data_IF_772837448228
#
_entry.id   IF_772837448228
#
_cell.length_a   1.000
_cell.length_b   1.000
_cell.length_c   1.000
_cell.angle_alpha   90.00
_cell.angle_beta   90.00
_cell.angle_gamma   90.00
#
_symmetry.space_group_name_H-M   'P 1'
#
loop_
_entity.id
_entity.type
_entity.pdbx_description
1 polymer ?
#
# COMPACT_ATOMS: atom_id res chain seq x y z
N UNK A 1 10.29 40.95 -55.27
CA UNK A 1 10.59 40.71 -54.20
C UNK A 1 9.18 41.15 -52.91
N UNK A 2 8.52 40.22 -52.24
CA UNK A 2 9.17 40.26 -50.65
C UNK A 2 9.16 38.70 -50.09
N UNK A 3 10.14 38.03 -50.64
CA UNK A 3 9.76 36.43 -50.15
C UNK A 3 10.81 36.23 -48.29
N UNK A 4 10.39 37.61 -47.83
CA UNK A 4 10.41 37.40 -46.21
C UNK A 4 9.76 37.83 -44.94
N UNK A 5 8.65 37.11 -45.80
CA UNK A 5 7.63 36.84 -44.73
C UNK A 5 7.25 35.48 -44.61
N UNK A 6 7.60 34.44 -45.74
CA UNK A 6 7.37 32.98 -46.08
C UNK A 6 8.45 32.12 -44.78
N UNK A 7 9.37 32.25 -44.81
CA UNK A 7 10.64 31.95 -44.37
C UNK A 7 10.02 32.05 -42.30
N UNK A 8 9.20 32.21 -41.51
CA UNK A 8 8.88 32.40 -40.67
C UNK A 8 8.35 31.35 -40.28
N UNK A 9 6.86 30.45 -41.02
CA UNK A 9 6.11 29.49 -40.85
C UNK A 9 6.84 28.19 -40.27
N UNK A 10 7.75 27.93 -41.40
CA UNK A 10 8.87 26.63 -40.94
C UNK A 10 9.19 26.56 -39.61
N UNK A 11 10.01 27.73 -39.45
CA UNK A 11 10.33 27.86 -38.17
C UNK A 11 9.85 27.46 -36.79
N UNK A 12 8.15 28.28 -37.26
CA UNK A 12 7.41 28.30 -36.04
C UNK A 12 6.96 26.86 -35.92
N UNK A 13 7.00 26.02 -37.07
CA UNK A 13 6.50 24.62 -36.97
C UNK A 13 7.66 23.75 -36.81
N UNK A 14 8.87 23.88 -36.22
CA UNK A 14 9.95 23.09 -35.67
C UNK A 14 10.43 23.14 -33.89
N UNK A 15 9.36 24.30 -33.22
CA UNK A 15 9.55 24.45 -31.97
C UNK A 15 8.46 23.64 -31.46
N UNK A 16 7.67 22.92 -32.04
CA UNK A 16 6.42 22.16 -31.53
C UNK A 16 6.61 20.77 -31.31
N UNK A 17 7.69 20.47 -31.39
CA UNK A 17 7.97 18.92 -31.37
C UNK A 17 8.99 19.31 -29.99
N UNK A 18 8.22 18.96 -29.14
CA UNK A 18 8.29 18.81 -27.24
C UNK A 18 8.73 17.31 -26.89
N UNK A 19 10.22 16.69 -27.24
CA UNK A 19 10.21 15.51 -26.16
C UNK A 19 9.78 15.45 -25.21
N UNK A 20 8.47 14.53 -24.92
CA UNK A 20 8.82 13.96 -23.65
C UNK A 20 9.38 12.80 -23.08
N UNK A 21 10.31 12.87 -22.37
CA UNK A 21 11.36 12.02 -21.88
C UNK A 21 10.69 11.17 -21.09
N UNK A 22 10.58 10.01 -21.54
CA UNK A 22 9.39 8.94 -20.70
C UNK A 22 10.24 8.62 -19.95
N UNK A 23 10.20 8.14 -17.84
CA UNK A 23 11.21 7.89 -17.47
C UNK A 23 10.78 5.91 -17.59
N UNK A 24 11.61 5.58 -17.66
CA UNK A 24 11.91 4.01 -18.01
C UNK A 24 12.02 3.39 -16.81
N UNK A 25 11.01 3.40 -15.97
CA UNK A 25 12.22 2.57 -14.59
C UNK A 25 12.21 0.59 -14.98
N UNK A 26 13.67 0.58 -14.69
CA UNK A 26 13.64 -1.13 -15.31
C UNK A 26 14.22 -2.26 -13.83
N UNK A 27 12.97 -2.50 -13.88
CA UNK A 27 12.67 -3.86 -12.91
C UNK A 27 12.95 -4.74 -12.95
N UNK A 28 13.69 -5.36 -11.87
CA UNK A 28 13.48 -6.73 -12.47
C UNK A 28 12.69 -7.80 -13.14
N UNK A 29 12.34 -8.79 -13.96
CA UNK A 29 11.97 -9.37 -14.51
C UNK A 29 10.84 -10.48 -12.84
N UNK A 30 9.88 -9.81 -12.38
CA UNK A 30 9.21 -10.77 -11.39
C UNK A 30 8.53 -12.04 -12.06
N UNK A 31 8.48 -13.11 -12.00
CA UNK A 31 7.84 -14.24 -11.95
C UNK A 31 5.98 -13.73 -11.83
N UNK A 32 5.47 -14.58 -12.87
CA UNK A 32 3.91 -14.07 -12.62
C UNK A 32 3.66 -14.81 -11.61
N UNK A 33 4.14 -15.49 -10.92
CA UNK A 33 3.95 -17.00 -10.08
C UNK A 33 3.95 -16.77 -8.50
N UNK A 34 4.34 -15.21 -9.00
CA UNK A 34 4.49 -14.82 -6.54
C UNK A 34 3.26 -14.07 -7.14
N UNK A 35 2.35 -13.88 -5.32
CA UNK A 35 1.60 -13.58 -4.62
C UNK A 35 1.95 -12.44 -4.08
N UNK A 36 1.14 -11.35 -3.82
CA UNK A 36 1.40 -10.62 -2.63
C UNK A 36 -0.21 -10.78 -1.56
N UNK A 37 0.31 -10.66 -0.65
CA UNK A 37 0.07 -11.43 0.80
C UNK A 37 -0.03 -9.88 1.41
N UNK A 38 -1.27 -9.49 1.81
CA UNK A 38 -1.14 -8.24 2.60
C UNK A 38 -2.52 -8.14 3.92
N UNK A 39 -1.69 -7.66 5.17
CA UNK A 39 -2.34 -8.23 6.22
C UNK A 39 -1.62 -7.34 7.81
N UNK A 40 -2.40 -7.28 8.59
CA UNK A 40 -2.07 -6.52 9.39
C UNK A 40 -2.65 -6.72 10.38
N UNK A 41 -1.74 -7.52 11.94
CA UNK A 41 -2.20 -7.90 13.38
C UNK A 41 -1.99 -6.29 13.98
N UNK A 42 -2.78 -5.76 15.26
CA UNK A 42 -2.86 -4.98 16.16
C UNK A 42 -3.16 -5.35 17.25
N UNK A 43 -3.16 -4.62 18.49
CA UNK A 43 -3.43 -4.57 19.58
C UNK A 43 -5.14 -4.47 20.29
N UNK A 44 -5.88 -3.68 18.71
CA UNK A 44 -6.99 -3.42 19.33
C UNK A 44 -7.99 -4.90 18.13
N UNK A 45 -9.19 -5.15 19.56
CA UNK A 45 -10.42 -6.36 18.65
C UNK A 45 -10.25 -6.89 17.16
N UNK A 46 -10.07 -7.55 16.84
CA UNK A 46 -10.36 -8.37 15.37
C UNK A 46 -11.89 -7.93 15.14
N UNK A 47 -11.60 -8.48 13.77
CA UNK A 47 -11.25 -8.97 12.73
C UNK A 47 -10.49 -8.76 12.41
N UNK A 48 -8.91 -9.31 11.89
CA UNK A 48 -7.94 -8.80 11.30
C UNK A 48 -7.95 -9.58 9.68
N UNK A 49 -7.38 -8.99 8.73
CA UNK A 49 -7.59 -8.98 7.53
C UNK A 49 -6.30 -9.16 6.83
N UNK A 50 -6.29 -10.28 6.20
CA UNK A 50 -5.36 -11.07 5.13
C UNK A 50 -5.85 -11.29 3.79
N UNK A 51 -5.22 -10.22 2.57
CA UNK A 51 -5.48 -10.18 1.91
C UNK A 51 -4.51 -10.78 0.34
N UNK A 52 -5.09 -11.73 -0.35
CA UNK A 52 -3.97 -12.30 -1.14
C UNK A 52 -4.68 -11.85 -3.27
N UNK A 53 -3.60 -11.54 -3.67
CA UNK A 53 -3.61 -11.12 -4.99
C UNK A 53 -2.46 -11.64 -5.46
N UNK A 54 -2.87 -11.36 -7.14
CA UNK A 54 -1.67 -11.69 -8.34
C UNK A 54 -0.64 -10.33 -7.96
N UNK A 55 1.02 -10.20 -8.41
CA UNK A 55 1.85 -9.50 -8.51
C UNK A 55 1.00 -8.79 -10.09
N UNK A 56 1.35 -8.08 -9.99
CA UNK A 56 0.73 -6.87 -11.07
C UNK A 56 1.70 -5.87 -11.45
N UNK A 57 2.48 -6.29 -12.64
CA UNK A 57 3.71 -5.45 -13.66
C UNK A 57 3.23 -4.02 -13.24
N UNK A 58 4.16 -3.29 -12.80
CA UNK A 58 4.23 -1.89 -13.01
C UNK A 58 3.92 -0.65 -14.19
N UNK A 59 4.03 -1.49 -15.41
CA UNK A 59 3.39 -0.57 -16.74
C UNK A 59 2.08 -1.33 -17.41
N UNK A 60 1.12 -2.32 -16.61
CA UNK A 60 0.04 -3.33 -17.04
C UNK A 60 -1.25 -2.08 -17.19
N UNK A 61 -1.77 -2.25 -17.70
CA UNK A 61 -2.90 -0.99 -18.32
C UNK A 61 -4.37 -1.93 -17.77
N UNK A 62 -4.48 -3.35 -17.00
CA UNK A 62 -5.51 -4.15 -16.90
C UNK A 62 -5.24 -3.85 -15.38
N UNK A 63 -6.55 -4.53 -14.62
CA UNK A 63 -6.78 -4.36 -13.38
C UNK A 63 -5.95 -4.24 -12.19
N UNK A 64 -5.60 -3.64 -11.10
CA UNK A 64 -5.26 -3.63 -9.86
C UNK A 64 -5.30 -5.55 -9.15
N UNK A 65 -4.38 -5.86 -8.71
CA UNK A 65 -4.37 -7.43 -8.34
C UNK A 65 -5.37 -7.90 -8.38
N UNK A 66 -5.27 -9.02 -9.09
CA UNK A 66 -6.62 -10.28 -9.29
C UNK A 66 -6.64 -11.54 -8.04
N UNK A 67 -7.90 -10.96 -7.17
CA UNK A 67 -7.73 -11.69 -6.27
C UNK A 67 -7.15 -13.33 -6.47
N UNK A 68 -6.83 -14.25 -5.63
CA UNK A 68 -6.15 -15.22 -5.52
C UNK A 68 -6.72 -15.95 -4.13
N UNK A 69 -7.49 -17.23 -4.11
CA UNK A 69 -7.82 -18.11 -2.68
C UNK A 69 -6.71 -18.71 -2.78
N UNK A 70 -6.16 -19.09 -1.33
CA UNK A 70 -5.52 -19.93 -1.01
C UNK A 70 -6.37 -21.54 -0.04
N UNK A 71 -5.50 -22.20 0.01
CA UNK A 71 -6.29 -23.68 1.18
C UNK A 71 -6.26 -23.46 2.35
N UNK A 72 -5.67 -23.03 3.29
CA UNK A 72 -5.66 -22.31 4.37
C UNK A 72 -4.40 -21.01 4.19
N UNK A 73 -5.06 -20.36 5.61
CA UNK A 73 -4.27 -19.13 5.68
C UNK A 73 -4.48 -19.29 7.18
N UNK A 74 -3.22 -19.04 7.93
CA UNK A 74 -2.77 -18.83 9.63
C UNK A 74 -2.53 -17.56 9.82
N UNK A 75 -2.94 -17.51 10.99
CA UNK A 75 -2.24 -16.01 11.71
C UNK A 75 -1.31 -17.18 13.05
N UNK A 76 -0.15 -16.98 13.26
CA UNK A 76 0.09 -17.55 14.76
C UNK A 76 1.37 -16.47 15.63
N UNK A 77 1.03 -16.49 16.90
CA UNK A 77 2.19 -15.95 17.74
C UNK A 77 3.44 -16.80 18.18
N UNK A 78 4.24 -16.27 18.72
CA UNK A 78 5.38 -16.48 18.86
C UNK A 78 5.04 -17.56 20.79
N UNK A 79 4.27 -17.38 20.93
CA UNK A 79 3.52 -18.18 22.15
C UNK A 79 2.64 -19.12 22.06
N UNK A 80 2.51 -19.48 20.77
CA UNK A 80 2.43 -20.58 20.12
C UNK A 80 0.59 -21.07 20.05
N UNK A 81 0.26 -19.78 19.91
CA UNK A 81 -1.50 -19.56 19.35
C UNK A 81 -1.10 -19.24 18.13
N UNK A 82 -2.27 -19.67 17.35
CA UNK A 82 -2.98 -20.51 15.99
C UNK A 82 -3.86 -19.85 15.57
N UNK A 83 -4.57 -19.25 15.08
CA UNK A 83 -5.82 -19.52 13.75
C UNK A 83 -5.53 -19.36 12.77
N UNK A 84 -6.57 -20.07 12.35
CA UNK A 84 -6.95 -20.15 10.46
C UNK A 84 -7.65 -19.18 10.38
N UNK A 85 -7.73 -18.17 9.55
CA UNK A 85 -8.24 -17.58 8.66
C UNK A 85 -10.09 -17.78 8.05
N UNK A 86 -10.93 -17.45 8.19
CA UNK A 86 -11.80 -17.47 7.23
C UNK A 86 -12.08 -16.49 6.19
N UNK A 87 -12.40 -17.56 4.59
CA UNK A 87 -12.26 -17.04 3.47
C UNK A 87 -13.58 -16.08 3.50
N UNK A 88 -13.83 -14.28 3.40
CA UNK A 88 -15.14 -14.06 3.47
C UNK A 88 -14.94 -13.06 1.90
N UNK A 89 -14.65 -13.46 1.28
CA UNK A 89 -14.51 -12.73 -0.66
C UNK A 89 -13.36 -13.29 -0.98
N UNK A 90 -13.44 -13.12 -2.46
CA UNK A 90 -11.99 -13.31 -3.10
C UNK A 90 -11.07 -12.61 -2.89
N UNK A 91 -9.80 -13.65 -2.21
CA UNK A 91 -8.82 -13.37 -1.68
C UNK A 91 -8.13 -13.11 -0.53
N UNK A 92 -9.70 -12.85 0.26
CA UNK A 92 -9.93 -11.96 1.46
C UNK A 92 -10.26 -13.06 2.78
N UNK A 93 -9.31 -13.07 3.56
CA UNK A 93 -9.67 -13.56 4.83
C UNK A 93 -9.71 -13.14 5.98
N UNK A 94 -10.71 -13.76 7.02
CA UNK A 94 -10.58 -13.03 8.30
C UNK A 94 -10.58 -13.67 9.46
N UNK A 95 -9.64 -13.53 10.59
CA UNK A 95 -10.12 -13.89 11.71
C UNK A 95 -11.33 -13.51 12.60
N UNK A 96 -11.54 -14.84 13.61
CA UNK A 96 -12.41 -14.45 14.62
C UNK A 96 -12.73 -13.10 14.96
N UNK A 97 -13.41 -12.43 15.14
CA UNK A 97 -13.91 -11.58 15.83
C UNK A 97 -13.40 -11.66 17.68
N UNK A 98 -13.40 -12.73 18.38
CA UNK A 98 -13.13 -13.40 19.42
C UNK A 98 -12.15 -14.04 19.69
N UNK A 99 -10.68 -13.82 18.12
CA UNK A 99 -9.86 -14.89 17.33
C UNK A 99 -8.79 -14.08 18.30
N UNK A 100 -7.36 -14.71 17.58
CA UNK A 100 -6.13 -14.18 18.29
C UNK A 100 -6.49 -12.49 18.04
N UNK A 101 -5.48 -11.96 19.33
CA UNK A 101 -5.14 -10.36 19.46
C UNK A 101 -3.96 -10.01 19.78
N UNK A 102 -3.75 -9.03 19.00
CA UNK A 102 -1.88 -8.47 19.41
C UNK A 102 -1.65 -7.90 20.89
N UNK A 103 -0.77 -8.72 21.01
CA UNK A 103 -0.39 -8.31 22.60
C UNK A 103 1.18 -7.87 22.34
N UNK A 104 1.56 -6.09 22.56
CA UNK A 104 2.74 -5.78 22.59
C UNK A 104 3.97 -6.78 23.74
N UNK A 105 4.37 -6.61 22.62
CA UNK A 105 6.02 -7.39 22.70
C UNK A 105 5.78 -8.63 22.38
N UNK A 106 5.05 -9.54 21.81
CA UNK A 106 4.83 -10.47 20.93
C UNK A 106 4.83 -10.32 19.58
N UNK A 107 5.61 -11.98 18.64
CA UNK A 107 6.28 -11.64 17.79
C UNK A 107 5.04 -12.44 16.92
N UNK A 108 4.48 -12.27 15.70
CA UNK A 108 3.42 -12.70 14.58
C UNK A 108 3.83 -13.18 13.14
N UNK A 109 3.36 -14.18 12.95
CA UNK A 109 3.83 -14.19 11.51
C UNK A 109 2.45 -14.95 10.93
N UNK A 110 2.12 -14.85 9.05
CA UNK A 110 1.14 -15.26 8.69
C UNK A 110 1.93 -16.47 7.84
N UNK A 111 0.99 -17.72 7.71
CA UNK A 111 1.30 -18.66 6.74
C UNK A 111 0.53 -18.91 5.85
N UNK A 112 0.95 -19.04 4.54
CA UNK A 112 -0.37 -19.26 3.56
C UNK A 112 -0.21 -20.34 2.94
N UNK A 113 -0.92 -21.36 2.43
CA UNK A 113 -1.01 -22.55 1.93
C UNK A 113 -1.78 -22.83 0.58
N UNK A 114 -1.35 -22.96 -0.47
CA UNK A 114 -1.89 -22.89 -1.57
C UNK A 114 -2.49 -24.38 -2.07
N UNK A 115 -3.63 -24.35 -3.24
CA UNK A 115 -3.91 -25.22 -3.53
C UNK A 115 -2.83 -26.31 -4.47
N UNK A 116 -2.21 -26.02 -5.07
CA UNK A 116 -0.92 -26.30 -5.80
C UNK A 116 0.58 -26.54 -4.86
N UNK A 117 0.34 -26.79 -3.45
CA UNK A 117 1.05 -27.39 -2.65
C UNK A 117 2.35 -26.10 -2.13
N UNK A 118 1.73 -24.74 -2.65
CA UNK A 118 3.51 -23.81 -2.52
C UNK A 118 3.13 -23.18 -0.94
N UNK A 119 3.72 -22.52 -0.47
CA UNK A 119 3.77 -22.38 0.87
C UNK A 119 4.30 -21.51 1.37
N UNK A 120 3.70 -20.29 1.52
CA UNK A 120 4.41 -18.80 2.25
C UNK A 120 4.28 -18.66 3.43
N UNK A 121 5.68 -18.31 4.07
CA UNK A 121 5.48 -17.70 5.87
C UNK A 121 6.67 -16.22 5.76
N UNK A 122 5.30 -15.36 5.70
CA UNK A 122 6.54 -14.56 6.55
C UNK A 122 7.40 -14.64 7.78
N UNK A 123 8.74 -13.67 7.78
CA UNK A 123 9.86 -13.81 9.24
C UNK A 123 8.35 -12.66 9.97
N UNK A 124 8.82 -13.95 11.38
CA UNK A 124 7.87 -13.28 12.18
C UNK A 124 8.10 -11.64 12.54
N UNK A 125 7.18 -10.66 13.02
CA UNK A 125 7.40 -9.39 12.58
C UNK A 125 6.87 -9.29 14.57
N UNK A 126 7.58 -8.25 15.47
CA UNK A 126 7.59 -7.93 16.63
C UNK A 126 6.68 -6.49 16.90
N UNK A 127 5.34 -7.09 17.62
CA UNK A 127 4.64 -5.93 17.81
C UNK A 127 5.12 -5.18 19.29
N UNK A 128 5.77 -4.08 18.52
CA UNK A 128 6.30 -3.09 19.29
C UNK A 128 5.24 -1.98 20.25
N UNK A 129 5.65 -1.35 21.66
CA UNK A 129 4.73 -0.69 21.88
C UNK A 129 4.73 0.89 20.91
N UNK A 130 3.59 1.40 21.09
CA UNK A 130 3.01 2.30 20.08
C UNK A 130 2.94 3.56 20.59
N UNK A 131 3.65 4.79 20.42
CA UNK A 131 3.72 6.11 21.08
C UNK A 131 1.68 6.60 21.24
N UNK A 132 1.58 7.97 21.67
CA UNK A 132 0.53 8.34 21.75
C UNK A 132 -0.02 9.66 20.84
N UNK A 133 -0.93 9.78 20.31
CA UNK A 133 -1.40 11.13 19.56
C UNK A 133 -1.91 11.98 20.54
N UNK A 134 -1.42 12.89 20.58
CA UNK A 134 -2.03 14.32 21.57
C UNK A 134 -2.64 15.14 20.78
N UNK A 135 -2.89 15.22 19.78
CA UNK A 135 -3.70 16.60 18.70
C UNK A 135 -4.14 15.73 17.34
N UNK A 136 -4.74 15.78 16.54
CA UNK A 136 -5.26 16.07 15.48
C UNK A 136 -5.89 17.18 15.41
N UNK A 137 -5.63 17.92 13.97
CA UNK A 137 -6.15 19.19 13.73
C UNK A 137 -5.52 19.66 12.14
N UNK A 138 -6.57 20.10 11.70
CA UNK A 138 -6.50 20.65 10.11
C UNK A 138 -6.99 22.20 9.89
N UNK A 139 -6.43 22.75 8.66
CA UNK A 139 -6.43 24.16 8.43
C UNK A 139 -6.84 23.81 6.79
N UNK A 140 -7.74 25.15 6.57
CA UNK A 140 -8.37 24.96 5.27
C UNK A 140 -7.07 25.94 4.47
N UNK A 141 -6.74 25.31 3.30
CA UNK A 141 -6.08 26.04 2.41
C UNK A 141 -6.64 26.46 0.76
N UNK A 142 -5.61 27.42 0.32
CA UNK A 142 -6.34 28.05 -1.22
C UNK A 142 -4.44 27.17 -1.79
N UNK A 143 -4.63 25.82 -2.36
CA UNK A 143 -3.66 25.97 -3.08
C UNK A 143 -3.73 26.24 -4.83
N UNK A 144 -2.58 27.69 -4.67
CA UNK A 144 -3.10 28.31 -6.45
C UNK A 144 -2.02 27.22 -7.02
N UNK A 145 -2.29 26.60 -7.77
CA UNK A 145 -1.48 25.72 -8.97
C UNK A 145 -1.49 26.45 -9.90
N UNK A 146 -0.60 27.60 -10.75
CA UNK A 146 -0.46 28.33 -11.67
C UNK A 146 -1.27 29.08 -12.12
N UNK A 147 -2.42 29.17 -12.33
CA UNK A 147 -3.90 30.04 -12.86
C UNK A 147 -5.12 29.13 -11.84
N UNK A 148 -5.11 28.08 -11.17
CA UNK A 148 -6.25 28.23 -10.87
C UNK A 148 -6.26 27.66 -9.44
N UNK A 149 -7.07 28.42 -8.49
CA UNK A 149 -7.14 27.74 -7.26
C UNK A 149 -7.89 26.69 -6.83
N UNK A 150 -7.06 25.66 -6.68
CA UNK A 150 -7.73 24.45 -5.53
C UNK A 150 -7.69 24.70 -3.95
N UNK A 151 -8.38 24.04 -3.67
CA UNK A 151 -9.13 23.61 -1.84
C UNK A 151 -8.52 22.35 -1.49
N UNK A 152 -7.70 22.63 -0.01
CA UNK A 152 -7.15 21.72 0.58
C UNK A 152 -7.67 21.97 1.89
N UNK A 153 -7.04 20.63 2.78
CA UNK A 153 -7.12 20.65 4.16
C UNK A 153 -5.55 20.09 4.21
N UNK A 154 -4.77 20.85 5.03
CA UNK A 154 -3.68 20.22 5.65
C UNK A 154 -3.73 19.84 6.67
N UNK A 155 -3.36 18.90 7.10
CA UNK A 155 -3.90 17.66 8.45
C UNK A 155 -1.82 17.69 8.92
N UNK A 156 -2.79 18.34 10.49
CA UNK A 156 -1.75 18.11 11.31
C UNK A 156 -1.61 17.38 12.48
N UNK A 157 -0.81 16.25 13.04
CA UNK A 157 -0.45 15.37 13.88
C UNK A 157 0.71 15.48 14.87
N UNK A 158 0.08 16.36 16.31
CA UNK A 158 1.38 16.08 17.15
C UNK A 158 0.88 14.67 18.08
N UNK A 159 2.20 13.95 18.05
CA UNK A 159 2.43 12.81 18.66
C UNK A 159 3.81 12.60 19.82
N UNK A 160 3.91 11.65 20.35
CA UNK A 160 5.22 11.32 21.12
C UNK A 160 5.80 10.18 21.04
N UNK A 161 6.50 9.13 20.63
CA UNK A 161 6.72 8.16 20.28
C UNK A 161 7.47 7.56 21.68
N UNK A 162 7.25 6.60 21.62
CA UNK A 162 8.32 5.17 23.10
C UNK A 162 9.74 5.57 22.50
N UNK A 163 10.88 5.47 23.15
CA UNK A 163 12.26 5.52 22.81
C UNK A 163 12.51 4.24 22.33
N UNK A 164 13.36 4.21 20.66
CA UNK A 164 13.35 2.93 20.23
C UNK A 164 12.49 2.88 19.50
N UNK A 165 11.44 3.53 18.93
CA UNK A 165 10.03 3.46 17.69
C UNK A 165 10.60 4.93 17.21
N UNK A 166 10.96 5.18 15.98
CA UNK A 166 11.16 6.31 15.36
C UNK A 166 10.38 6.31 14.22
N UNK A 167 9.53 5.08 13.70
CA UNK A 167 8.97 4.52 12.68
C UNK A 167 7.19 5.05 12.70
N UNK A 168 6.96 5.83 12.03
CA UNK A 168 5.29 6.12 11.95
C UNK A 168 4.42 5.87 11.11
N UNK A 169 3.64 4.87 11.15
CA UNK A 169 2.89 4.63 10.09
C UNK A 169 1.54 5.41 9.76
N UNK A 170 1.10 6.32 9.03
CA UNK A 170 -0.14 6.83 8.60
C UNK A 170 -0.65 6.34 7.59
N UNK A 171 -2.02 6.05 7.56
CA UNK A 171 -3.09 5.68 7.10
C UNK A 171 -4.43 6.46 7.00
N UNK A 172 -4.49 7.35 5.64
CA UNK A 172 -5.80 8.04 5.77
C UNK A 172 -6.33 7.23 4.42
N UNK A 173 -8.01 7.36 4.90
CA UNK A 173 -8.90 6.89 3.76
C UNK A 173 -9.93 8.26 3.99
N UNK A 174 -10.14 8.84 2.45
CA UNK A 174 -10.77 9.85 2.22
C UNK A 174 -11.76 9.24 1.37
N UNK A 175 -12.87 9.90 1.55
CA UNK A 175 -14.06 9.58 0.35
C UNK A 175 -14.68 10.67 -0.05
#
# INVERSE_FOLDING_TARGET
>A
MPLRRILFFPVLWLVIDGCIDRINFSTPPVPLTEIVIEGAITNAPGPYTVKLSNVIKSDATLPLGVPVNANRVFLADDAGTTEELTLVSAGVYQSSPSGIRGTIGRSYHVRVEMDNGNIFESVPDKMTPVGRIDSLYYEWEEIVRSDKADYGYRIYVDSHTVPGEEYLRWKFVGT
#
